data_IF_701768607416
#
_entry.id   IF_701768607416
#
_cell.length_a   1.000
_cell.length_b   1.000
_cell.length_c   1.000
_cell.angle_alpha   90.00
_cell.angle_beta   90.00
_cell.angle_gamma   90.00
#
_symmetry.space_group_name_H-M   'P 1'
#
loop_
_entity.id
_entity.type
_entity.pdbx_description
1 polymer ?
#
# COMPACT_ATOMS: atom_id res chain seq x y z
N UNK A 1 -19.12 31.00 -69.13
CA UNK A 1 -20.18 30.82 -69.61
C UNK A 1 -21.83 30.90 -68.66
N UNK A 2 -22.52 32.21 -69.61
CA UNK A 2 -24.17 32.21 -69.54
C UNK A 2 -24.63 32.46 -68.04
N UNK A 3 -25.29 33.76 -68.57
CA UNK A 3 -26.57 34.40 -67.91
C UNK A 3 -26.71 34.26 -66.17
N UNK A 4 -27.12 35.61 -65.80
CA UNK A 4 -28.15 36.35 -65.93
C UNK A 4 -29.43 35.90 -65.58
N UNK A 5 -30.14 37.35 -64.31
CA UNK A 5 -31.07 37.00 -63.48
C UNK A 5 -31.96 36.28 -62.99
N UNK A 6 -33.05 36.04 -62.08
CA UNK A 6 -33.36 37.17 -60.99
C UNK A 6 -34.25 36.61 -60.24
N UNK A 7 -35.06 37.64 -59.04
CA UNK A 7 -36.38 37.78 -58.48
C UNK A 7 -36.85 36.30 -57.67
N UNK A 8 -37.31 37.19 -56.44
CA UNK A 8 -37.91 36.49 -54.97
C UNK A 8 -39.54 35.82 -55.67
N UNK A 9 -40.38 35.82 -54.56
CA UNK A 9 -41.82 35.83 -54.35
C UNK A 9 -42.45 33.71 -54.70
N UNK A 10 -43.01 33.17 -53.72
CA UNK A 10 -43.73 33.53 -52.42
C UNK A 10 -45.24 33.28 -52.89
N UNK A 11 -45.77 31.92 -52.50
CA UNK A 11 -47.48 32.08 -52.27
C UNK A 11 -47.78 30.79 -51.16
N UNK A 12 -47.94 31.93 -49.67
CA UNK A 12 -48.97 31.85 -49.62
C UNK A 12 -49.65 30.01 -50.00
N UNK A 13 -50.40 29.74 -48.99
CA UNK A 13 -51.66 29.44 -48.47
C UNK A 13 -52.14 29.01 -47.39
N UNK A 14 -53.15 29.56 -46.32
CA UNK A 14 -53.29 29.58 -44.96
C UNK A 14 -54.77 28.45 -44.47
N UNK A 15 -54.79 28.26 -43.13
CA UNK A 15 -55.93 27.71 -42.53
C UNK A 15 -55.82 26.62 -41.23
N UNK A 16 -56.64 26.86 -40.64
CA UNK A 16 -57.03 27.59 -39.83
C UNK A 16 -57.78 26.66 -38.48
N UNK A 17 -57.73 27.05 -37.18
CA UNK A 17 -58.44 26.75 -36.15
C UNK A 17 -58.37 25.28 -35.36
N UNK A 18 -58.77 24.74 -34.58
CA UNK A 18 -59.19 25.52 -33.18
C UNK A 18 -58.92 24.83 -31.87
N UNK A 19 -59.55 26.22 -30.72
CA UNK A 19 -59.51 26.12 -29.60
C UNK A 19 -60.01 24.75 -28.50
N UNK A 20 -59.68 24.87 -27.47
CA UNK A 20 -60.33 24.58 -26.09
C UNK A 20 -59.36 24.46 -24.88
N UNK A 21 -59.06 25.44 -23.86
CA UNK A 21 -59.28 24.69 -22.53
C UNK A 21 -59.21 23.59 -21.61
N UNK A 22 -58.43 23.60 -20.17
CA UNK A 22 -58.74 24.28 -19.06
C UNK A 22 -57.74 23.60 -18.33
N UNK A 23 -57.61 24.00 -17.29
CA UNK A 23 -57.12 23.98 -15.73
C UNK A 23 -56.02 22.99 -15.34
N UNK A 24 -55.31 23.04 -14.92
CA UNK A 24 -54.62 22.90 -13.17
C UNK A 24 -54.61 20.84 -12.99
N UNK A 25 -53.24 20.81 -13.32
CA UNK A 25 -52.58 19.95 -12.15
C UNK A 25 -51.51 20.24 -11.89
N UNK A 26 -51.23 20.60 -10.85
CA UNK A 26 -49.85 21.02 -9.83
C UNK A 26 -49.02 19.82 -9.77
N UNK A 27 -48.02 19.45 -11.15
CA UNK A 27 -46.76 18.69 -10.62
C UNK A 27 -46.05 19.75 -9.81
N UNK A 28 -45.96 19.40 -8.80
CA UNK A 28 -44.47 19.47 -7.86
C UNK A 28 -43.23 18.64 -8.76
N UNK A 29 -42.65 20.00 -9.37
CA UNK A 29 -41.26 19.29 -9.35
C UNK A 29 -40.87 19.31 -8.37
N UNK A 30 -40.60 17.80 -7.61
CA UNK A 30 -40.03 17.67 -6.45
C UNK A 30 -38.49 18.45 -7.21
N UNK A 31 -37.94 19.23 -6.02
CA UNK A 31 -36.14 19.38 -6.29
C UNK A 31 -35.83 18.02 -6.04
N UNK A 32 -34.76 17.52 -7.03
CA UNK A 32 -34.25 16.71 -6.69
C UNK A 32 -33.44 16.27 -5.34
N UNK A 33 -34.18 15.55 -4.78
CA UNK A 33 -33.54 14.88 -3.60
C UNK A 33 -31.79 15.42 -3.27
N UNK A 34 -31.38 15.56 -2.83
CA UNK A 34 -30.28 16.38 -2.59
C UNK A 34 -29.02 15.65 -2.82
N UNK A 35 -28.43 15.52 -4.04
CA UNK A 35 -26.93 14.60 -4.63
C UNK A 35 -26.52 13.67 -2.83
N UNK A 36 -26.36 12.81 -2.81
CA UNK A 36 -25.83 12.11 -1.72
C UNK A 36 -24.45 12.62 -1.47
N UNK A 37 -24.17 12.73 -0.90
CA UNK A 37 -22.70 14.05 -0.27
C UNK A 37 -22.80 12.93 1.10
N UNK A 38 -21.21 12.99 1.25
CA UNK A 38 -20.60 12.32 2.42
C UNK A 38 -20.72 12.99 3.36
N UNK A 39 -20.85 13.05 4.82
CA UNK A 39 -21.00 14.11 5.76
C UNK A 39 -19.51 13.81 6.44
N UNK A 40 -18.82 13.05 5.94
CA UNK A 40 -17.78 12.79 6.58
C UNK A 40 -16.84 11.83 5.27
N UNK A 41 -15.13 12.10 5.86
CA UNK A 41 -14.39 10.73 5.23
C UNK A 41 -13.49 10.80 6.14
N UNK A 42 -13.71 9.24 6.62
CA UNK A 42 -14.25 7.92 5.70
C UNK A 42 -15.48 8.37 6.51
N UNK A 43 -16.79 7.56 5.88
CA UNK A 43 -17.90 7.87 6.33
C UNK A 43 -18.56 6.37 6.67
N UNK A 44 -18.61 6.04 7.93
CA UNK A 44 -18.82 4.69 8.50
C UNK A 44 -20.67 4.45 8.55
N UNK A 45 -20.74 3.15 8.21
CA UNK A 45 -22.37 2.59 8.44
C UNK A 45 -22.23 1.41 9.35
N UNK A 46 -22.59 1.33 10.30
CA UNK A 46 -22.71 0.26 11.42
C UNK A 46 -24.13 -0.36 11.66
N UNK A 47 -24.45 -1.85 11.50
CA UNK A 47 -25.29 -2.72 11.30
C UNK A 47 -25.83 -2.21 12.74
N UNK A 48 -27.30 -2.43 12.03
CA UNK A 48 -28.36 -1.93 13.98
C UNK A 48 -29.01 -3.47 14.05
N UNK A 49 -29.06 -3.46 15.19
CA UNK A 49 -30.27 -4.67 16.09
C UNK A 49 -29.56 -5.85 15.60
N UNK A 50 -28.84 -6.31 14.77
CA UNK A 50 -28.37 -7.90 14.24
C UNK A 50 -27.06 -8.20 14.79
N UNK A 51 -26.64 -9.63 14.86
CA UNK A 51 -25.59 -10.12 15.05
C UNK A 51 -24.41 -9.66 14.48
N UNK A 52 -23.69 -8.67 14.94
CA UNK A 52 -22.58 -8.48 13.99
C UNK A 52 -21.60 -9.53 13.58
N UNK A 53 -21.27 -10.70 14.51
CA UNK A 53 -20.71 -12.08 14.25
C UNK A 53 -20.74 -12.91 13.30
N UNK A 54 -22.24 -12.48 12.91
CA UNK A 54 -23.02 -13.61 11.81
C UNK A 54 -23.06 -12.94 10.25
N UNK A 55 -23.34 -10.78 10.47
CA UNK A 55 -23.54 -9.96 9.61
C UNK A 55 -22.67 -9.64 9.28
N UNK A 56 -22.18 -9.16 8.28
CA UNK A 56 -21.45 -7.65 7.60
C UNK A 56 -21.53 -6.36 8.68
N UNK A 57 -20.20 -6.30 9.61
CA UNK A 57 -20.56 -5.04 10.59
C UNK A 57 -20.96 -3.78 10.05
N UNK A 58 -20.01 -3.40 8.88
CA UNK A 58 -19.68 -2.10 8.50
C UNK A 58 -19.96 -2.26 7.07
N UNK A 59 -19.86 -0.76 6.87
CA UNK A 59 -20.10 -0.04 5.17
C UNK A 59 -19.23 0.89 5.00
N UNK A 60 -17.88 1.23 4.71
CA UNK A 60 -17.32 2.59 4.63
C UNK A 60 -17.43 2.99 3.55
N UNK A 61 -17.27 4.37 3.36
CA UNK A 61 -16.94 5.00 2.17
C UNK A 61 -16.42 6.38 2.15
N UNK A 62 -15.50 6.74 1.22
CA UNK A 62 -14.74 7.68 1.09
C UNK A 62 -14.56 8.34 -0.56
N UNK A 63 -14.05 9.55 -0.09
CA UNK A 63 -14.66 10.47 -1.17
C UNK A 63 -14.17 10.58 -2.42
N UNK A 64 -12.89 9.54 -1.93
CA UNK A 64 -12.64 9.26 -3.75
C UNK A 64 -13.49 8.06 -4.35
N UNK A 65 -14.64 8.10 -4.47
CA UNK A 65 -15.78 7.06 -4.45
C UNK A 65 -14.92 5.39 -4.04
N UNK A 66 -13.90 5.18 -3.09
CA UNK A 66 -13.34 3.80 -2.76
C UNK A 66 -14.44 3.25 -1.44
N UNK A 67 -14.66 2.21 -1.58
CA UNK A 67 -15.31 1.51 -0.51
C UNK A 67 -15.20 0.38 0.39
N UNK A 68 -14.95 0.41 1.75
CA UNK A 68 -14.66 -0.78 2.30
C UNK A 68 -15.88 -1.57 2.99
N UNK A 69 -16.03 -2.84 2.69
CA UNK A 69 -17.26 -3.92 3.34
C UNK A 69 -16.39 -4.59 4.65
N UNK A 70 -16.59 -4.91 5.72
CA UNK A 70 -16.35 -5.33 6.99
C UNK A 70 -17.14 -7.19 6.65
N UNK A 71 -16.16 -7.44 7.25
CA UNK A 71 -16.53 -9.00 7.55
C UNK A 71 -16.97 -9.55 9.14
N UNK A 72 -17.57 -10.58 9.39
CA UNK A 72 -17.50 -10.65 11.15
C UNK A 72 -16.57 -11.12 11.26
N UNK A 73 -16.19 -10.47 13.06
CA UNK A 73 -14.87 -11.08 13.09
C UNK A 73 -14.55 -12.79 13.58
N UNK A 74 -15.41 -13.37 13.43
CA UNK A 74 -15.32 -14.99 13.02
C UNK A 74 -14.76 -15.70 11.66
N UNK A 75 -14.87 -14.56 11.04
CA UNK A 75 -14.69 -15.15 9.42
C UNK A 75 -13.03 -14.98 9.40
N UNK A 76 -12.26 -16.60 9.03
CA UNK A 76 -10.88 -17.21 8.52
C UNK A 76 -10.78 -16.91 6.92
N UNK A 77 -11.68 -16.31 6.31
CA UNK A 77 -12.35 -15.92 4.69
C UNK A 77 -11.97 -14.32 4.65
N UNK A 78 -10.60 -14.23 4.25
CA UNK A 78 -10.18 -12.86 3.55
C UNK A 78 -10.64 -11.57 3.55
N UNK A 79 -10.25 -10.41 4.19
CA UNK A 79 -10.65 -9.11 4.07
C UNK A 79 -10.96 -9.08 2.89
N UNK A 80 -12.24 -8.12 2.49
CA UNK A 80 -12.68 -7.34 1.42
C UNK A 80 -11.45 -6.46 1.09
N UNK A 81 -10.70 -6.38 -0.02
CA UNK A 81 -10.05 -5.93 -0.48
C UNK A 81 -10.83 -4.61 -0.35
N UNK A 82 -10.25 -3.20 -0.82
CA UNK A 82 -10.98 -1.81 -1.55
C UNK A 82 -11.44 -2.11 -2.48
N UNK A 83 -12.65 -1.63 -1.87
CA UNK A 83 -13.91 -1.62 -3.41
C UNK A 83 -14.14 -0.48 -3.85
N UNK A 84 -15.08 -0.35 -5.32
CA UNK A 84 -15.45 0.96 -5.05
C UNK A 84 -16.91 1.01 -5.45
N UNK A 85 -17.50 2.36 -5.16
CA UNK A 85 -18.91 2.37 -5.16
C UNK A 85 -19.38 3.48 -6.13
N UNK A 86 -20.79 3.50 -6.26
CA UNK A 86 -21.18 3.99 -7.18
C UNK A 86 -22.88 4.53 -6.67
N UNK A 87 -23.07 6.31 -6.72
CA UNK A 87 -24.80 5.99 -5.98
C UNK A 87 -25.75 6.86 -7.29
N UNK A 88 -26.68 5.94 -7.47
CA UNK A 88 -27.44 6.41 -8.27
C UNK A 88 -28.96 6.88 -7.82
N UNK A 89 -29.46 8.02 -7.81
CA UNK A 89 -30.42 8.41 -7.00
C UNK A 89 -30.56 7.88 -5.64
N UNK A 90 -31.04 7.52 -5.24
CA UNK A 90 -31.75 6.68 -3.83
C UNK A 90 -30.61 5.28 -3.97
N UNK A 91 -29.99 4.49 -4.90
CA UNK A 91 -29.31 3.24 -4.99
C UNK A 91 -27.65 3.52 -4.26
N UNK A 92 -27.21 3.26 -3.31
CA UNK A 92 -25.62 3.06 -3.52
C UNK A 92 -25.46 1.35 -3.45
N UNK A 93 -24.08 1.37 -4.87
CA UNK A 93 -23.91 -0.07 -5.42
C UNK A 93 -22.28 -0.07 -4.79
N UNK A 94 -21.93 -0.89 -3.91
CA UNK A 94 -20.66 -1.45 -3.30
C UNK A 94 -20.41 -2.60 -4.64
N UNK A 95 -18.98 -2.10 -5.35
CA UNK A 95 -18.34 -3.33 -5.80
C UNK A 95 -17.27 -3.62 -5.50
N UNK A 96 -16.84 -4.79 -5.28
CA UNK A 96 -15.42 -5.58 -4.73
C UNK A 96 -15.41 -6.54 -5.89
N UNK A 97 -13.80 -6.05 -6.54
CA UNK A 97 -13.70 -7.71 -7.57
C UNK A 97 -14.97 -7.42 -9.05
N UNK A 98 -14.59 -8.63 -9.90
CA UNK A 98 -15.73 -8.77 -10.83
C UNK A 98 -17.07 -9.38 -10.58
N UNK A 99 -17.24 -9.94 -9.60
CA UNK A 99 -18.08 -11.06 -9.38
C UNK A 99 -18.92 -10.72 -7.90
N UNK A 100 -18.49 -9.64 -6.56
CA UNK A 100 -18.80 -9.44 -5.27
C UNK A 100 -19.25 -8.08 -5.46
N UNK A 101 -20.59 -8.05 -5.19
CA UNK A 101 -21.30 -6.52 -4.87
C UNK A 101 -22.18 -6.50 -3.94
N UNK A 102 -22.69 -5.14 -3.31
CA UNK A 102 -23.86 -5.21 -2.93
C UNK A 102 -24.29 -3.53 -3.04
N UNK A 103 -25.79 -4.04 -2.97
CA UNK A 103 -26.82 -2.78 -3.89
C UNK A 103 -27.66 -2.30 -2.19
N UNK A 104 -27.62 -0.86 -1.78
CA UNK A 104 -28.12 -0.53 -0.50
C UNK A 104 -29.05 0.47 -1.15
N UNK A 105 -30.00 0.48 -0.50
CA UNK A 105 -31.25 1.90 -0.66
C UNK A 105 -30.85 2.91 0.49
N UNK A 106 -30.48 3.77 0.09
CA UNK A 106 -29.97 5.32 0.76
C UNK A 106 -31.48 5.41 1.18
N UNK A 107 -31.49 5.86 2.28
CA UNK A 107 -32.66 7.15 2.95
C UNK A 107 -32.24 7.69 3.86
N UNK A 108 -32.99 8.25 4.47
CA UNK A 108 -32.99 9.17 5.77
C UNK A 108 -31.97 10.42 5.63
N UNK A 109 -31.62 11.45 4.43
CA UNK A 109 -31.01 12.23 3.68
C UNK A 109 -29.44 11.66 3.76
N UNK A 110 -29.21 10.16 3.61
CA UNK A 110 -27.92 9.66 3.59
C UNK A 110 -27.81 8.89 4.89
N UNK A 111 -28.08 9.22 5.80
CA UNK A 111 -27.92 8.05 7.34
C UNK A 111 -28.26 6.98 7.44
N UNK A 112 -29.32 6.17 6.46
CA UNK A 112 -29.45 4.98 6.81
C UNK A 112 -29.02 4.40 5.16
N UNK A 113 -28.48 2.78 5.18
CA UNK A 113 -28.53 1.92 4.21
C UNK A 113 -29.47 0.58 4.71
N UNK A 114 -30.15 0.40 3.56
CA UNK A 114 -30.53 -1.12 3.54
C UNK A 114 -30.53 -1.96 2.73
N UNK A 115 -29.59 -2.80 2.95
CA UNK A 115 -28.82 -3.69 1.74
C UNK A 115 -30.38 -4.81 0.86
N UNK A 116 -30.56 -4.49 -0.17
CA UNK A 116 -31.48 -4.58 -1.31
C UNK A 116 -31.08 -6.02 -2.03
N UNK A 117 -29.76 -6.28 -2.28
CA UNK A 117 -29.27 -6.83 -2.77
C UNK A 117 -27.33 -7.22 -2.38
N UNK A 118 -27.10 -8.83 -2.32
CA UNK A 118 -25.85 -8.76 -2.10
C UNK A 118 -25.32 -10.50 -2.80
N UNK A 119 -24.14 -10.07 -3.47
CA UNK A 119 -23.32 -11.57 -3.98
C UNK A 119 -22.43 -11.83 -3.07
N UNK A 120 -22.18 -11.09 -1.64
CA UNK A 120 -21.28 -11.37 -0.53
C UNK A 120 -22.29 -12.12 0.25
N UNK A 121 -21.12 -13.10 1.24
CA UNK A 121 -21.35 -13.63 2.67
C UNK A 121 -21.44 -13.26 3.30
N UNK A 122 -22.11 -13.72 4.00
CA UNK A 122 -22.39 -12.78 5.76
C UNK A 122 -23.11 -11.82 5.25
N UNK A 123 -23.90 -11.88 4.60
CA UNK A 123 -24.90 -10.69 4.15
C UNK A 123 -26.68 -11.09 4.70
N UNK A 124 -27.46 -10.39 4.73
CA UNK A 124 -28.69 -10.40 5.07
C UNK A 124 -29.51 -9.22 4.66
N UNK A 125 -30.64 -9.29 3.10
CA UNK A 125 -31.57 -8.22 2.69
C UNK A 125 -32.12 -8.18 3.25
N UNK A 126 -31.95 -6.93 3.42
CA UNK A 126 -33.14 -6.07 4.53
C UNK A 126 -31.79 -5.26 5.78
N UNK A 127 -30.79 -5.53 5.90
CA UNK A 127 -30.34 -5.34 7.30
C UNK A 127 -30.09 -3.88 6.84
N UNK A 128 -30.06 -3.10 7.86
CA UNK A 128 -30.34 -1.96 7.93
C UNK A 128 -29.13 -1.07 8.77
N UNK A 129 -28.38 -0.47 8.01
CA UNK A 129 -27.02 0.01 8.82
C UNK A 129 -27.56 1.94 8.85
N UNK A 130 -27.04 2.02 9.82
CA UNK A 130 -27.37 3.75 10.15
C UNK A 130 -25.65 3.99 9.94
N UNK A 131 -25.59 5.47 9.92
CA UNK A 131 -24.20 6.35 9.59
C UNK A 131 -23.67 6.49 11.33
N UNK A 132 -22.53 6.44 11.54
CA UNK A 132 -22.25 6.53 12.88
C UNK A 132 -20.87 7.41 12.28
N UNK A 133 -20.81 8.79 13.02
CA UNK A 133 -19.52 9.69 12.65
C UNK A 133 -18.18 9.12 13.51
N UNK A 134 -17.73 9.25 13.29
CA UNK A 134 -16.37 9.30 13.97
C UNK A 134 -15.74 9.82 15.39
N UNK A 135 -16.74 11.17 15.32
CA UNK A 135 -16.73 11.90 17.03
C UNK A 135 -17.41 10.93 17.46
N UNK A 136 -18.93 10.58 17.50
CA UNK A 136 -19.87 9.84 17.89
C UNK A 136 -18.81 8.15 18.46
N UNK A 137 -18.20 7.72 17.15
CA UNK A 137 -17.58 6.59 17.76
C UNK A 137 -16.47 6.80 18.78
N UNK A 138 -15.62 7.83 18.62
CA UNK A 138 -14.37 8.04 19.40
C UNK A 138 -14.86 8.75 20.72
N UNK A 139 -16.00 8.98 20.83
CA UNK A 139 -16.60 9.61 22.14
C UNK A 139 -17.03 8.57 23.10
N UNK A 140 -17.02 7.31 22.34
CA UNK A 140 -17.24 6.54 23.98
C UNK A 140 -16.23 5.63 24.20
N UNK A 141 -15.19 6.01 24.14
CA UNK A 141 -13.86 5.78 24.57
C UNK A 141 -12.96 6.93 24.82
N UNK A 142 -11.92 6.59 26.01
CA UNK A 142 -11.59 7.53 26.67
C UNK A 142 -10.25 8.38 25.84
N UNK A 143 -10.00 9.40 25.76
CA UNK A 143 -9.24 10.63 25.11
C UNK A 143 -8.10 10.76 25.97
N UNK A 144 -6.72 10.43 25.80
CA UNK A 144 -5.88 11.13 26.70
C UNK A 144 -5.27 12.21 25.51
N UNK A 145 -5.03 13.43 26.79
CA UNK A 145 -4.88 14.72 25.69
C UNK A 145 -3.51 14.79 25.84
N UNK A 146 -2.64 15.38 24.79
CA UNK A 146 -1.01 15.78 24.43
C UNK A 146 -0.90 16.21 23.33
N UNK A 147 0.34 16.04 22.55
CA UNK A 147 0.88 16.96 21.92
C UNK A 147 -0.49 16.34 20.35
N UNK A 148 -0.64 17.36 19.46
CA UNK A 148 -0.94 16.96 17.80
C UNK A 148 -0.11 16.61 17.05
N UNK A 149 -0.14 15.01 16.74
CA UNK A 149 0.38 14.24 15.63
C UNK A 149 0.13 14.97 14.51
N UNK A 150 1.67 15.08 13.97
CA UNK A 150 1.68 15.94 13.07
C UNK A 150 2.40 14.88 11.52
N UNK A 151 2.33 15.41 10.48
CA UNK A 151 2.52 14.71 9.58
C UNK A 151 4.12 14.47 9.17
N UNK A 152 4.66 15.48 9.94
CA UNK A 152 5.60 15.88 10.06
C UNK A 152 6.46 14.92 11.00
N UNK A 153 5.99 15.52 12.50
CA UNK A 153 6.35 14.06 13.95
C UNK A 153 6.00 12.84 13.18
N UNK A 154 5.46 12.17 12.82
CA UNK A 154 4.56 10.42 11.68
C UNK A 154 5.93 10.52 11.09
N UNK A 155 6.55 11.59 10.27
CA UNK A 155 7.88 10.85 9.45
C UNK A 155 8.84 10.51 9.76
N UNK A 156 9.32 11.71 11.07
CA UNK A 156 10.31 11.12 12.39
C UNK A 156 9.97 9.70 13.20
N UNK A 157 8.87 9.59 13.67
CA UNK A 157 8.67 8.41 13.90
C UNK A 157 8.48 7.07 13.16
N UNK A 158 8.06 6.91 11.63
CA UNK A 158 8.57 6.22 10.57
C UNK A 158 10.02 5.54 10.45
N UNK A 159 10.98 6.81 10.93
CA UNK A 159 12.62 6.04 10.52
C UNK A 159 12.94 5.75 11.50
N UNK A 160 12.04 5.40 12.90
CA UNK A 160 12.64 4.09 13.93
C UNK A 160 12.13 3.08 13.31
N UNK A 161 10.93 2.75 12.83
CA UNK A 161 10.89 1.36 12.45
C UNK A 161 11.95 0.53 11.94
N UNK A 162 11.61 -0.98 12.29
CA UNK A 162 10.63 -1.30 12.68
C UNK A 162 10.34 -1.29 14.79
N UNK A 163 11.48 -0.16 15.15
CA UNK A 163 11.64 -0.48 16.51
C UNK A 163 10.69 0.27 16.94
N UNK A 164 9.81 0.93 16.87
CA UNK A 164 8.46 1.49 17.41
C UNK A 164 7.96 0.74 18.67
N UNK A 165 7.77 1.48 19.55
CA UNK A 165 6.97 1.00 21.20
C UNK A 165 5.66 1.95 20.94
N UNK A 166 5.21 1.51 21.87
CA UNK A 166 3.61 2.45 22.21
C UNK A 166 4.19 3.93 23.07
N UNK A 167 5.54 3.99 23.65
CA UNK A 167 5.96 5.34 24.41
C UNK A 167 6.35 6.09 23.38
N UNK A 168 6.52 5.80 22.15
CA UNK A 168 7.01 6.79 21.27
C UNK A 168 5.98 7.70 20.92
N UNK A 169 4.54 7.01 21.15
CA UNK A 169 3.19 7.64 20.70
C UNK A 169 2.66 8.28 22.07
N UNK A 170 2.85 7.76 23.26
CA UNK A 170 2.33 8.33 24.86
C UNK A 170 2.07 10.10 24.77
N UNK A 171 3.03 10.52 24.42
CA UNK A 171 3.27 12.20 24.56
C UNK A 171 2.02 12.82 23.58
N UNK A 172 1.40 11.86 22.56
CA UNK A 172 0.24 12.96 21.68
C UNK A 172 -1.13 12.67 21.59
N UNK A 173 -1.81 13.37 21.49
CA UNK A 173 -3.55 13.21 21.66
C UNK A 173 -3.83 11.89 20.80
N UNK A 174 -4.59 11.07 21.86
CA UNK A 174 -5.10 9.76 21.39
C UNK A 174 -6.42 9.12 22.03
N UNK A 175 -7.08 8.46 21.77
CA UNK A 175 -8.16 7.27 22.10
C UNK A 175 -7.63 5.68 22.38
N UNK A 176 -8.21 5.42 23.58
CA UNK A 176 -7.49 4.30 23.80
C UNK A 176 -9.16 3.56 23.45
N UNK A 177 -9.23 2.62 22.85
CA UNK A 177 -9.77 1.44 22.40
C UNK A 177 -10.10 0.48 23.02
N UNK A 178 -8.66 -0.22 23.29
CA UNK A 178 -8.80 -1.66 24.50
C UNK A 178 -6.95 -1.14 24.74
N UNK A 179 -6.57 -1.63 25.76
CA UNK A 179 -5.80 -1.68 26.05
C UNK A 179 -4.11 -1.42 25.73
N UNK A 180 -4.70 -2.30 24.32
CA UNK A 180 -4.05 -2.41 23.32
C UNK A 180 -3.65 -2.20 21.66
N UNK A 181 -4.70 -1.40 21.83
CA UNK A 181 -5.45 -0.77 20.78
C UNK A 181 -5.53 0.67 20.84
N UNK A 182 -4.89 1.99 20.10
CA UNK A 182 -4.73 3.39 20.30
C UNK A 182 -5.03 4.01 18.82
N UNK A 183 -5.96 5.01 19.01
CA UNK A 183 -5.76 5.69 17.43
C UNK A 183 -5.77 7.03 17.68
N UNK A 184 -4.97 7.71 16.66
CA UNK A 184 -4.19 8.74 16.16
C UNK A 184 -5.29 9.80 15.24
N UNK A 185 -5.37 10.87 15.68
CA UNK A 185 -5.57 11.69 14.46
C UNK A 185 -4.17 12.87 13.85
N UNK A 186 -3.91 12.12 12.79
CA UNK A 186 -2.99 13.04 11.65
C UNK A 186 -3.42 14.23 11.08
N UNK A 187 -3.16 15.48 11.53
CA UNK A 187 -3.64 16.47 10.75
C UNK A 187 -4.89 16.48 9.81
N UNK A 188 -6.01 15.55 10.49
CA UNK A 188 -7.17 15.56 10.25
C UNK A 188 -7.24 15.04 8.69
N UNK A 189 -5.73 14.37 8.26
CA UNK A 189 -5.94 13.56 6.94
C UNK A 189 -5.59 11.94 6.91
N UNK A 190 -4.99 11.48 8.27
CA UNK A 190 -4.95 10.24 8.28
C UNK A 190 -5.41 10.07 9.90
N UNK A 191 -5.21 8.44 9.68
CA UNK A 191 -5.87 7.98 11.03
C UNK A 191 -4.63 6.65 11.34
N UNK A 192 -3.60 6.75 12.46
CA UNK A 192 -2.95 6.28 12.58
C UNK A 192 -3.31 4.92 13.71
N UNK A 193 -3.19 3.99 13.48
CA UNK A 193 -3.54 2.69 14.38
C UNK A 193 -2.37 2.17 14.79
N UNK A 194 -2.66 2.34 16.29
CA UNK A 194 -1.03 1.62 16.95
C UNK A 194 -2.01 0.44 17.42
N UNK A 195 -1.36 -0.90 17.47
CA UNK A 195 -1.74 -2.29 18.16
C UNK A 195 -0.40 -3.10 18.49
N UNK A 196 -0.81 -3.04 19.71
CA UNK A 196 0.39 -3.88 20.53
C UNK A 196 -0.41 -5.25 20.15
N UNK A 197 0.95 -6.32 20.08
CA UNK A 197 0.27 -7.62 20.53
C UNK A 197 0.94 -8.37 21.62
N UNK A 198 0.45 -9.73 21.91
CA UNK A 198 0.76 -10.12 23.14
C UNK A 198 2.46 -10.85 23.76
N UNK A 199 3.14 -10.80 22.43
CA UNK A 199 4.44 -10.36 22.17
C UNK A 199 4.94 -9.41 23.08
N UNK A 200 4.89 -8.08 22.81
CA UNK A 200 5.06 -7.07 23.09
C UNK A 200 5.32 -6.35 21.98
N UNK A 201 5.19 -6.86 20.85
CA UNK A 201 5.21 -6.14 19.42
C UNK A 201 4.52 -5.01 19.04
N UNK A 202 4.91 -3.69 18.62
CA UNK A 202 4.21 -3.17 18.09
C UNK A 202 3.57 -2.99 16.47
N UNK A 203 2.37 -3.25 16.18
CA UNK A 203 2.32 -2.47 15.11
C UNK A 203 1.67 -1.31 14.94
N UNK A 204 2.25 -0.86 13.70
CA UNK A 204 1.56 0.73 13.04
C UNK A 204 0.87 1.21 12.22
N UNK A 205 -0.16 1.19 11.68
CA UNK A 205 -0.75 1.46 10.64
C UNK A 205 -1.08 2.79 10.29
N UNK A 206 -0.97 3.26 9.00
CA UNK A 206 -1.09 4.47 8.89
C UNK A 206 -2.48 4.69 8.01
N UNK A 207 -3.77 4.55 7.76
CA UNK A 207 -4.89 5.35 6.79
C UNK A 207 -4.59 6.77 6.40
N UNK A 208 -4.92 6.86 5.31
CA UNK A 208 -5.22 7.66 4.88
C UNK A 208 -7.00 8.16 4.65
N UNK A 209 -7.51 9.09 5.34
CA UNK A 209 -9.23 9.47 5.21
C UNK A 209 -9.36 9.68 3.86
N UNK A 210 -9.25 10.34 3.10
CA UNK A 210 -9.77 10.55 1.60
C UNK A 210 -10.09 9.03 0.76
N UNK A 211 -9.32 8.28 0.98
CA UNK A 211 -9.37 6.35 -0.21
C UNK A 211 -9.25 5.68 0.79
N UNK A 212 -8.68 5.93 2.33
CA UNK A 212 -8.96 4.24 2.62
C UNK A 212 -7.22 3.44 2.83
N UNK A 213 -6.48 4.03 1.79
CA UNK A 213 -5.08 3.41 1.16
C UNK A 213 -4.10 3.44 2.94
N UNK A 214 -3.98 2.53 3.24
CA UNK A 214 -3.16 1.97 4.63
C UNK A 214 -1.42 1.98 4.03
N UNK A 215 -0.65 2.59 4.86
CA UNK A 215 0.61 2.11 5.22
C UNK A 215 1.00 0.90 6.36
N UNK A 216 1.89 0.15 6.55
CA UNK A 216 2.24 -0.42 7.51
C UNK A 216 3.58 -0.08 7.30
N UNK A 217 3.79 1.40 8.61
CA UNK A 217 4.86 1.90 9.39
C UNK A 217 5.91 0.91 9.10
N UNK A 218 6.10 -0.13 9.89
CA UNK A 218 7.19 -1.36 9.75
C UNK A 218 7.84 -1.48 8.61
N UNK A 219 7.07 -1.42 7.52
CA UNK A 219 7.52 -1.72 6.33
C UNK A 219 7.97 -0.57 5.50
N UNK A 220 8.07 0.88 5.96
CA UNK A 220 8.79 1.63 5.82
C UNK A 220 10.72 1.67 5.26
N UNK A 221 10.89 1.91 4.08
CA UNK A 221 12.30 1.72 3.39
C UNK A 221 12.17 -0.23 2.59
N UNK A 222 10.86 -0.82 2.99
CA UNK A 222 11.21 -2.00 1.92
C UNK A 222 10.78 -1.57 0.41
N UNK A 223 11.29 -2.71 -0.46
CA UNK A 223 10.55 -2.45 -1.71
C UNK A 223 9.36 -2.73 -2.38
N UNK A 224 9.41 -1.58 -3.29
CA UNK A 224 7.78 -0.96 -3.16
C UNK A 224 7.22 0.04 -2.26
N UNK A 225 7.65 0.62 -0.90
CA UNK A 225 7.45 1.22 0.51
C UNK A 225 7.83 1.92 0.74
N UNK A 226 7.57 3.30 0.51
CA UNK A 226 8.18 4.42 0.81
C UNK A 226 6.82 5.25 1.54
N UNK A 227 7.30 6.10 2.80
CA UNK A 227 6.27 6.45 3.42
C UNK A 227 6.08 7.82 2.92
N UNK A 228 6.82 8.73 2.37
CA UNK A 228 7.09 9.79 1.67
C UNK A 228 6.23 9.55 0.13
N UNK A 229 6.35 8.65 -0.52
CA UNK A 229 5.32 7.88 -1.67
C UNK A 229 4.28 7.84 -1.20
N UNK A 230 3.78 7.33 -0.40
CA UNK A 230 2.67 7.80 0.20
C UNK A 230 1.53 8.49 0.78
N UNK A 231 2.91 9.24 1.26
CA UNK A 231 2.11 11.03 1.24
C UNK A 231 1.93 11.66 -0.10
N UNK A 232 2.35 11.18 -0.82
CA UNK A 232 2.87 11.88 -1.95
C UNK A 232 3.31 13.30 -2.06
N UNK A 233 4.09 12.93 -1.08
CA UNK A 233 5.65 14.42 -1.07
C UNK A 233 6.52 14.14 -1.79
N UNK A 234 6.76 12.43 -2.57
CA UNK A 234 7.69 11.89 -3.37
C UNK A 234 7.56 11.45 -4.43
N UNK A 235 8.28 11.01 -5.82
CA UNK A 235 7.92 9.87 -6.59
C UNK A 235 8.04 8.60 -6.31
N UNK A 236 7.32 7.52 -6.71
CA UNK A 236 8.36 6.26 -6.27
C UNK A 236 9.57 6.86 -7.45
N UNK A 237 10.47 6.00 -6.80
CA UNK A 237 11.88 5.88 -8.06
C UNK A 237 11.17 5.14 -9.50
N UNK A 238 12.79 5.57 -9.95
CA UNK A 238 12.44 4.64 -11.57
C UNK A 238 13.77 4.34 -11.77
N UNK A 239 14.59 3.69 -10.53
CA UNK A 239 15.72 3.17 -10.86
C UNK A 239 15.52 2.00 -11.66
N UNK A 240 15.99 2.18 -12.77
CA UNK A 240 15.97 0.78 -13.45
C UNK A 240 17.29 -0.10 -13.06
N UNK A 241 16.46 -1.66 -12.63
CA UNK A 241 17.58 -2.51 -11.84
C UNK A 241 19.19 -2.48 -13.40
N UNK A 242 20.36 -2.43 -12.77
CA UNK A 242 21.07 -2.41 -13.36
C UNK A 242 22.20 -4.00 -12.88
N UNK A 243 22.96 -4.61 -13.84
CA UNK A 243 23.89 -5.44 -13.66
C UNK A 243 25.68 -4.67 -13.74
N UNK A 244 26.52 -4.18 -12.42
CA UNK A 244 27.88 -4.03 -12.40
C UNK A 244 28.50 -5.21 -13.36
N UNK A 245 28.95 -6.35 -12.51
CA UNK A 245 29.28 -7.88 -13.23
C UNK A 245 28.80 -8.95 -12.75
N UNK A 246 29.21 -9.66 -13.27
CA UNK A 246 28.37 -10.93 -12.81
C UNK A 246 29.58 -11.99 -13.44
N UNK A 247 29.98 -12.74 -12.48
CA UNK A 247 30.78 -14.29 -12.48
C UNK A 247 30.32 -15.45 -11.65
N UNK A 248 29.03 -15.33 -11.67
CA UNK A 248 28.73 -16.28 -10.48
C UNK A 248 28.74 -18.14 -11.23
N UNK A 249 28.24 -17.59 -12.98
CA UNK A 249 28.20 -19.05 -13.43
C UNK A 249 29.95 -18.90 -14.59
N UNK A 250 30.62 -18.13 -14.25
CA UNK A 250 31.92 -18.31 -15.10
C UNK A 250 32.64 -19.03 -14.40
N UNK A 251 33.63 -19.51 -15.38
CA UNK A 251 34.66 -20.98 -14.88
C UNK A 251 35.84 -20.41 -14.44
N UNK A 252 36.10 -18.98 -14.15
CA UNK A 252 37.38 -18.45 -13.99
C UNK A 252 37.00 -17.01 -13.01
N UNK A 253 37.01 -16.73 -12.11
CA UNK A 253 37.58 -15.43 -11.54
C UNK A 253 38.74 -14.72 -12.04
N UNK A 254 38.22 -12.96 -12.44
CA UNK A 254 39.75 -12.49 -12.79
C UNK A 254 40.53 -11.76 -11.64
N UNK A 255 41.06 -12.89 -10.85
CA UNK A 255 41.66 -12.77 -9.31
C UNK A 255 42.71 -11.62 -9.82
N UNK A 256 42.64 -10.54 -8.70
CA UNK A 256 43.40 -9.37 -9.08
C UNK A 256 42.95 -8.11 -10.10
N UNK A 257 42.10 -8.52 -10.88
CA UNK A 257 41.61 -7.18 -11.59
C UNK A 257 40.63 -6.32 -10.91
N UNK A 258 40.91 -4.80 -11.27
CA UNK A 258 40.14 -4.40 -10.68
C UNK A 258 38.94 -3.66 -11.33
N UNK A 259 37.78 -3.45 -11.06
CA UNK A 259 36.81 -2.32 -12.01
C UNK A 259 35.71 -1.59 -11.59
N UNK A 260 36.34 -0.40 -12.18
CA UNK A 260 35.64 0.55 -12.03
C UNK A 260 33.92 1.05 -11.90
N UNK A 261 33.68 1.69 -11.04
CA UNK A 261 31.85 2.22 -11.34
C UNK A 261 31.91 3.87 -10.82
N UNK A 262 31.30 4.43 -11.49
CA UNK A 262 31.03 6.23 -11.10
C UNK A 262 29.25 6.05 -11.59
N UNK A 263 28.79 6.50 -10.35
CA UNK A 263 26.94 6.48 -10.52
C UNK A 263 26.44 8.00 -10.59
N UNK A 264 25.70 8.54 -11.29
CA UNK A 264 25.12 9.50 -11.54
C UNK A 264 24.71 10.50 -9.80
N UNK A 265 23.67 8.94 -9.37
CA UNK A 265 23.71 8.88 -7.87
C UNK A 265 24.61 9.63 -6.36
N UNK A 266 25.59 9.48 -6.94
CA UNK A 266 26.53 9.46 -5.94
C UNK A 266 27.64 10.34 -6.47
N UNK A 267 27.55 11.85 -6.96
CA UNK A 267 28.62 11.88 -7.86
C UNK A 267 29.69 12.45 -6.94
N UNK A 268 30.87 11.86 -8.14
CA UNK A 268 32.48 12.23 -6.97
C UNK A 268 33.12 11.02 -6.51
N UNK A 269 32.12 10.04 -6.29
CA UNK A 269 32.67 8.70 -5.65
C UNK A 269 32.93 7.78 -6.79
N UNK A 270 34.12 6.99 -7.06
CA UNK A 270 34.33 5.96 -7.83
C UNK A 270 34.41 4.60 -6.46
N UNK A 271 33.08 4.22 -7.40
CA UNK A 271 33.28 2.04 -6.78
C UNK A 271 34.04 1.57 -7.46
N UNK A 272 34.56 0.81 -6.48
CA UNK A 272 35.29 -0.50 -6.95
C UNK A 272 35.35 -1.68 -6.95
N UNK A 273 35.47 -2.58 -7.79
CA UNK A 273 35.33 -4.14 -7.36
C UNK A 273 36.35 -4.70 -7.22
N UNK A 274 36.92 -5.51 -7.07
CA UNK A 274 37.90 -6.73 -7.16
C UNK A 274 37.26 -7.82 -6.56
N UNK A 275 37.55 -9.30 -6.90
CA UNK A 275 37.23 -10.51 -6.70
C UNK A 275 36.87 -10.33 -4.67
N UNK A 276 37.51 -9.89 -4.13
CA UNK A 276 38.02 -9.87 -2.63
C UNK A 276 36.77 -8.55 -1.69
N UNK A 277 36.21 -7.71 -2.52
CA UNK A 277 35.74 -6.94 -2.10
C UNK A 277 35.12 -5.29 -3.57
N UNK A 278 34.34 -4.66 -2.47
CA UNK A 278 33.57 -3.73 -3.30
C UNK A 278 33.95 -2.42 -2.28
N UNK A 279 34.23 -1.34 -2.77
CA UNK A 279 35.03 -0.45 -1.85
C UNK A 279 34.35 1.27 -2.76
N UNK A 280 34.10 1.98 -1.45
CA UNK A 280 33.87 3.26 -2.58
C UNK A 280 34.99 4.35 -1.96
N UNK A 281 35.70 4.56 -3.02
CA UNK A 281 36.88 5.31 -2.31
C UNK A 281 38.21 4.02 -1.34
N UNK A 282 38.43 4.80 -0.44
CA UNK A 282 38.49 3.86 0.90
C UNK A 282 38.37 3.37 1.59
N UNK A 283 36.44 3.38 1.77
CA UNK A 283 35.66 2.70 2.65
C UNK A 283 35.34 1.27 1.76
N UNK A 284 35.75 -0.02 2.61
CA UNK A 284 34.73 -0.91 2.02
C UNK A 284 33.52 -0.89 2.28
N UNK A 285 32.64 -1.33 1.63
CA UNK A 285 31.28 -1.94 1.26
C UNK A 285 30.72 -3.07 2.11
N UNK A 286 31.65 -4.30 1.27
CA UNK A 286 31.59 -5.23 2.21
C UNK A 286 32.50 -6.05 1.08
N UNK A 287 33.00 -6.74 1.36
CA UNK A 287 33.93 -8.09 1.37
C UNK A 287 33.81 -9.87 1.36
N UNK A 288 33.93 -10.63 0.08
CA UNK A 288 33.86 -11.48 0.23
C UNK A 288 35.12 -12.80 -0.56
N UNK A 289 35.02 -13.85 -0.55
CA UNK A 289 35.72 -14.93 -1.08
C UNK A 289 35.21 -16.07 -1.46
N UNK A 290 35.14 -15.60 -3.34
CA UNK A 290 35.05 -13.85 -4.10
C UNK A 290 34.01 -13.43 -3.47
N UNK A 291 33.72 -12.55 -3.94
CA UNK A 291 32.14 -11.27 -5.04
C UNK A 291 32.63 -11.83 -6.26
N UNK A 292 31.11 -12.78 -6.24
CA UNK A 292 30.57 -13.43 -7.65
C UNK A 292 30.09 -12.45 -8.66
N UNK A 293 28.95 -11.28 -7.97
CA UNK A 293 28.15 -10.64 -8.87
C UNK A 293 28.19 -9.35 -8.09
N UNK A 294 28.13 -8.12 -8.98
CA UNK A 294 27.31 -6.68 -8.20
C UNK A 294 26.50 -6.48 -8.74
N UNK A 295 24.74 -6.54 -8.78
CA UNK A 295 23.60 -6.01 -9.23
C UNK A 295 23.50 -4.80 -8.26
N UNK A 296 22.90 -3.51 -8.93
CA UNK A 296 22.37 -1.98 -8.64
C UNK A 296 21.16 -2.58 -8.71
N UNK A 297 20.03 -1.51 -7.61
CA UNK A 297 18.67 -1.76 -7.67
C UNK A 297 18.22 -0.39 -6.48
N UNK A 298 17.54 0.14 -6.60
CA UNK A 298 16.65 0.66 -5.24
C UNK A 298 15.09 -0.21 -4.65
N UNK A 299 16.19 -0.54 -3.70
CA UNK A 299 15.12 -1.48 -2.88
C UNK A 299 14.15 -0.63 -1.70
N UNK A 300 15.01 0.57 -1.26
CA UNK A 300 14.23 1.85 -0.72
C UNK A 300 13.32 2.52 -0.91
N UNK A 301 13.45 2.60 -2.29
CA UNK A 301 13.03 3.77 -3.39
C UNK A 301 13.37 5.00 -2.62
N UNK A 302 14.49 5.25 -2.17
CA UNK A 302 15.25 6.72 -1.78
C UNK A 302 15.99 7.53 -2.79
N UNK A 303 15.85 7.10 -4.36
CA UNK A 303 16.25 7.41 -5.48
C UNK A 303 18.10 7.20 -5.69
N UNK A 304 18.50 6.34 -5.27
CA UNK A 304 19.68 5.86 -4.95
C UNK A 304 20.19 4.23 -4.84
N UNK A 305 20.95 3.30 -6.01
CA UNK A 305 21.13 1.80 -6.03
C UNK A 305 21.72 1.48 -4.63
N UNK A 306 20.90 0.35 -3.84
CA UNK A 306 21.32 -0.59 -3.01
C UNK A 306 22.42 -1.63 -4.24
N UNK A 307 23.71 -1.79 -3.46
CA UNK A 307 24.79 -2.39 -4.18
C UNK A 307 24.18 -3.91 -3.42
N UNK A 308 23.53 -4.75 -4.12
CA UNK A 308 23.39 -6.40 -4.37
C UNK A 308 24.10 -7.27 -4.85
N UNK A 309 24.92 -8.25 -4.00
CA UNK A 309 25.89 -9.30 -4.13
C UNK A 309 25.77 -10.53 -3.96
N UNK A 310 26.25 -11.31 -4.82
CA UNK A 310 26.54 -12.82 -4.19
C UNK A 310 27.57 -12.95 -3.62
N UNK A 311 28.04 -13.65 -2.63
CA UNK A 311 29.24 -13.65 -2.27
C UNK A 311 29.73 -15.23 -1.45
N UNK A 312 30.79 -15.46 -1.35
CA UNK A 312 31.00 -16.84 -0.74
C UNK A 312 31.84 -16.25 0.78
N UNK A 313 32.15 -17.08 1.58
CA UNK A 313 32.84 -16.96 2.51
C UNK A 313 33.40 -18.08 3.56
N UNK A 314 34.31 -18.48 4.24
CA UNK A 314 35.00 -19.69 4.68
C UNK A 314 35.93 -20.03 3.84
N UNK A 315 36.95 -20.82 4.51
CA UNK A 315 38.10 -21.24 3.51
C UNK A 315 38.08 -22.77 4.22
N UNK A 316 37.33 -23.35 4.30
CA UNK A 316 36.74 -24.89 4.74
C UNK A 316 35.90 -25.21 4.18
N UNK A 317 34.36 -24.43 5.47
CA UNK A 317 33.47 -25.09 5.08
C UNK A 317 32.84 -23.69 4.28
N UNK A 318 32.63 -23.61 3.52
CA UNK A 318 32.56 -22.49 1.92
C UNK A 318 31.21 -22.28 1.91
N UNK A 319 30.15 -21.20 2.00
CA UNK A 319 29.17 -20.83 1.74
C UNK A 319 28.63 -19.94 1.53
N UNK A 320 27.33 -19.75 0.62
CA UNK A 320 27.06 -18.66 -0.34
C UNK A 320 26.04 -17.95 0.03
N UNK A 321 26.22 -16.40 0.57
CA UNK A 321 25.38 -15.41 1.26
C UNK A 321 24.90 -14.53 0.07
N UNK A 322 23.63 -13.62 0.29
CA UNK A 322 23.74 -12.62 -0.39
C UNK A 322 24.08 -10.95 0.33
N UNK A 323 24.63 -10.12 0.09
CA UNK A 323 24.29 -9.20 0.57
C UNK A 323 24.11 -8.07 0.00
N UNK A 324 23.23 -7.28 0.55
CA UNK A 324 22.89 -5.94 0.25
C UNK A 324 22.99 -4.54 0.87
N UNK A 325 24.02 -3.63 0.25
CA UNK A 325 24.71 -2.49 1.07
C UNK A 325 24.06 -1.28 0.50
N UNK A 326 23.47 -0.51 1.41
CA UNK A 326 22.91 0.84 1.03
C UNK A 326 23.92 2.03 1.32
N UNK A 327 24.70 2.79 0.46
CA UNK A 327 25.42 3.26 0.51
C UNK A 327 24.64 4.67 0.97
N UNK A 328 23.70 5.11 0.65
CA UNK A 328 23.17 6.58 0.98
C UNK A 328 23.03 6.64 2.71
N UNK A 329 22.60 5.45 3.43
CA UNK A 329 22.07 5.37 4.59
C UNK A 329 23.40 4.75 5.78
N UNK A 330 24.58 4.28 4.91
CA UNK A 330 25.59 3.02 5.44
C UNK A 330 25.07 1.83 6.03
N UNK A 331 24.05 1.12 5.72
CA UNK A 331 22.90 -0.14 5.88
C UNK A 331 23.76 -0.97 5.21
N UNK A 332 23.82 -2.55 5.91
CA UNK A 332 24.14 -3.78 5.46
C UNK A 332 22.92 -4.28 5.59
N UNK A 333 22.44 -5.70 4.79
CA UNK A 333 21.46 -6.35 4.91
C UNK A 333 22.26 -7.65 4.36
N UNK A 334 22.50 -8.48 5.30
CA UNK A 334 22.96 -10.18 4.95
C UNK A 334 21.49 -10.97 4.63
N UNK A 335 22.16 -11.74 3.99
CA UNK A 335 21.48 -13.28 4.11
C UNK A 335 21.80 -14.31 3.37
N UNK A 336 22.26 -15.29 5.08
CA UNK A 336 22.67 -16.48 5.10
C UNK A 336 21.93 -16.72 6.15
N UNK A 337 22.46 -18.60 5.61
CA UNK A 337 22.13 -19.51 6.74
C UNK A 337 23.04 -20.62 6.66
N UNK A 338 24.32 -20.49 7.03
CA UNK A 338 25.92 -20.78 7.30
C UNK A 338 24.98 -22.90 7.50
N UNK A 339 25.54 -23.43 6.62
CA UNK A 339 25.40 -24.97 6.35
C UNK A 339 23.78 -25.76 6.34
N UNK A 340 22.99 -24.99 5.94
CA UNK A 340 21.71 -24.96 5.94
C UNK A 340 21.13 -24.90 4.44
N UNK A 341 21.81 -23.95 4.27
CA UNK A 341 21.38 -22.64 2.82
C UNK A 341 22.24 -22.22 2.45
N UNK A 342 22.37 -22.04 0.89
CA UNK A 342 23.27 -21.47 0.18
C UNK A 342 22.21 -20.33 -0.89
N UNK A 343 22.57 -18.75 -0.66
CA UNK A 343 21.72 -18.20 -1.61
C UNK A 343 22.52 -17.54 -2.69
N UNK A 344 21.82 -17.29 -4.02
CA UNK A 344 22.75 -16.74 -5.10
C UNK A 344 21.74 -15.42 -5.31
N UNK A 345 22.64 -14.69 -6.21
CA UNK A 345 21.27 -13.27 -7.00
C UNK A 345 21.61 -13.79 -8.64
N UNK A 346 20.18 -13.67 -8.83
CA UNK A 346 20.38 -13.90 -10.55
C UNK A 346 19.84 -12.69 -11.15
N UNK A 347 20.11 -12.27 -12.43
CA UNK A 347 19.76 -10.84 -13.12
C UNK A 347 18.46 -11.42 -14.30
N UNK A 348 17.39 -11.08 -14.63
CA UNK A 348 16.84 -11.68 -16.42
C UNK A 348 15.97 -10.81 -16.20
N UNK A 349 15.60 -9.94 -17.55
CA UNK A 349 14.83 -9.14 -18.08
C UNK A 349 14.15 -7.42 -17.17
N UNK A 350 15.56 -7.27 -16.50
CA UNK A 350 15.62 -6.57 -15.28
C UNK A 350 15.07 -6.57 -14.14
N UNK A 351 15.56 -7.85 -13.74
CA UNK A 351 14.64 -8.16 -12.26
C UNK A 351 15.90 -9.24 -11.90
N UNK A 352 16.00 -8.84 -10.53
CA UNK A 352 16.74 -9.39 -9.63
C UNK A 352 16.13 -10.55 -8.81
N UNK A 353 16.50 -11.64 -8.75
CA UNK A 353 15.91 -12.72 -8.03
C UNK A 353 17.08 -13.50 -6.68
N UNK A 354 16.77 -13.48 -5.97
CA UNK A 354 17.38 -14.27 -5.12
C UNK A 354 17.12 -16.00 -5.36
N UNK A 355 17.98 -16.52 -5.12
CA UNK A 355 17.28 -18.18 -5.56
C UNK A 355 18.52 -19.23 -3.76
N UNK A 356 17.27 -20.13 -3.48
CA UNK A 356 17.83 -20.93 -2.36
C UNK A 356 18.29 -21.74 -2.63
N UNK A 357 19.32 -22.79 -2.30
CA UNK A 357 19.44 -24.14 -2.60
C UNK A 357 19.64 -24.67 -1.23
N UNK A 358 19.66 -26.11 -1.04
CA UNK A 358 20.23 -26.83 -0.15
C UNK A 358 21.44 -26.52 0.00
N UNK A 359 22.52 -26.38 1.41
CA UNK A 359 23.79 -26.29 1.50
C UNK A 359 25.02 -27.15 0.34
N UNK A 360 25.40 -26.86 -0.38
CA UNK A 360 26.46 -27.33 -1.10
C UNK A 360 25.58 -27.94 -2.60
N UNK A 361 24.38 -27.86 -2.68
CA UNK A 361 23.69 -28.52 -3.65
C UNK A 361 23.41 -27.46 -4.70
N UNK A 362 23.60 -27.29 -6.00
CA UNK A 362 23.02 -26.89 -6.80
C UNK A 362 21.68 -26.77 -7.40
N UNK A 363 21.05 -27.16 -6.68
CA UNK A 363 19.43 -27.65 -7.07
C UNK A 363 18.49 -26.65 -6.75
N UNK A 364 17.74 -25.92 -7.31
CA UNK A 364 17.17 -24.69 -6.62
C UNK A 364 15.93 -25.34 -5.52
N UNK A 365 16.01 -24.84 -4.29
CA UNK A 365 14.22 -25.27 -3.77
C UNK A 365 13.62 -24.15 -3.70
N UNK A 366 13.88 -22.50 -4.20
CA UNK A 366 12.55 -21.39 -4.43
C UNK A 366 13.60 -20.61 -5.53
N UNK A 367 12.81 -20.27 -5.65
CA UNK A 367 13.48 -18.30 -6.50
C UNK A 367 12.41 -17.22 -6.31
N UNK A 368 12.63 -15.77 -5.59
CA UNK A 368 11.64 -14.96 -6.02
C UNK A 368 12.58 -13.86 -6.35
N UNK A 369 11.80 -12.72 -6.50
CA UNK A 369 12.27 -11.37 -6.62
C UNK A 369 12.94 -11.07 -5.26
N UNK A 370 14.22 -10.42 -5.50
CA UNK A 370 15.03 -9.89 -4.20
C UNK A 370 14.03 -8.58 -3.78
N UNK A 371 13.84 -8.96 -2.56
CA UNK A 371 12.70 -7.75 -1.73
C UNK A 371 13.42 -7.52 -0.27
N UNK A 372 13.49 -6.67 -0.08
CA UNK A 372 13.82 -5.79 1.35
C UNK A 372 12.48 -5.82 1.92
N UNK A 373 11.97 -6.39 3.14
CA UNK A 373 10.63 -6.39 3.45
C UNK A 373 11.55 -6.07 5.63
N UNK A 374 10.85 -4.91 6.26
CA UNK A 374 11.24 -4.98 7.55
C UNK A 374 13.20 -4.44 8.04
N UNK A 375 13.60 -4.23 6.82
CA UNK A 375 14.71 -3.91 6.69
C UNK A 375 15.46 -5.25 6.69
N UNK A 376 15.05 -6.20 5.96
CA UNK A 376 15.60 -7.95 5.92
C UNK A 376 15.65 -8.05 4.99
N UNK A 377 16.73 -8.56 4.17
CA UNK A 377 16.06 -9.66 2.59
C UNK A 377 14.96 -10.64 2.49
N UNK A 378 13.63 -10.65 2.21
CA UNK A 378 12.76 -11.22 2.48
C UNK A 378 13.31 -13.33 2.13
N UNK A 379 12.99 -13.67 2.83
CA UNK A 379 13.62 -14.91 3.06
C UNK A 379 12.65 -16.04 2.95
N UNK A 380 12.74 -17.23 1.91
CA UNK A 380 11.61 -18.24 1.86
C UNK A 380 11.09 -19.18 2.71
N UNK A 381 9.78 -19.23 3.17
CA UNK A 381 9.48 -20.12 3.97
C UNK A 381 9.41 -19.68 5.24
N UNK A 382 9.91 -18.70 5.62
CA UNK A 382 9.28 -18.94 7.40
C UNK A 382 7.69 -17.95 7.26
N UNK A 383 7.10 -18.91 8.01
CA UNK A 383 6.00 -18.80 9.09
C UNK A 383 6.93 -18.32 10.00
N UNK A 384 6.31 -17.11 10.45
CA UNK A 384 6.38 -15.92 11.68
C UNK A 384 6.09 -17.19 12.74
N UNK A 385 7.12 -18.17 13.28
CA UNK A 385 6.29 -19.14 14.07
C UNK A 385 8.07 -20.13 14.66
N UNK A 386 8.96 -19.75 15.25
CA UNK A 386 9.52 -20.81 15.93
C UNK A 386 10.25 -20.19 16.69
N UNK A 387 9.27 -19.22 17.98
CA UNK A 387 10.43 -18.82 18.87
C UNK A 387 10.28 -20.16 20.24
N UNK A 388 10.93 -20.87 20.14
CA UNK A 388 10.96 -21.83 21.70
C UNK A 388 11.49 -20.73 22.53
#
# INVERSE_FOLDING_TARGET
MKKIFYVMVLFITTCVLSSCTSEQANRFKSEPANPFKLLETPQVYVLKDEDPFRIMPTVTLYENGNAQLSQPPISSFALFTMGQYEINENELMVTHGENTRASFEVSNNGDTLTLKSSTLGFTKVGAVYNYRSNADYLSQYPKIEGETLTVDALRELVKKAPYLTVSDFEKYTHFDIDTDYHIFNVDGGYTLKVIVSSDGNTGCIVERNSDGKSFPMNLNGSTNLSFDVYLGLANPSKYEPQKWLDYFKDEELPWGEIKELTLPEFPGITFTWSSEKVTAGDKVLFQGMPVWNVYLTDLTNDGKPEFCATVSFGSGIVDTHIIVYDYATDKVYPLADRTHYDYYLSMDEGEISVTQTEYMHEKPLVSAKLQLINGEIFRFGQSVEETQ
#
